data_IF_638419507479
#
_entry.id   IF_638419507479
#
_cell.length_a   1.000
_cell.length_b   1.000
_cell.length_c   1.000
_cell.angle_alpha   90.00
_cell.angle_beta   90.00
_cell.angle_gamma   90.00
#
_symmetry.space_group_name_H-M   'P 1'
#
loop_
_entity.id
_entity.type
_entity.pdbx_description
1 polymer ?
#
# COMPACT_ATOMS: atom_id res chain seq x y z
N UNK A 1 0.02 4.17 8.12
CA UNK A 1 0.99 3.47 6.70
C UNK A 1 1.43 4.28 5.95
N UNK A 2 2.58 4.76 5.28
CA UNK A 2 2.95 5.47 3.80
C UNK A 2 4.26 4.89 3.52
N UNK A 3 3.58 4.68 2.09
CA UNK A 3 4.87 3.98 1.25
C UNK A 3 5.43 4.59 0.05
N UNK A 4 6.67 5.24 -0.04
CA UNK A 4 6.69 6.05 -0.70
C UNK A 4 7.26 5.80 -2.15
N UNK A 5 7.74 7.09 -2.84
CA UNK A 5 7.71 6.76 -4.41
C UNK A 5 8.65 5.65 -5.10
N UNK A 6 8.30 4.94 -5.29
CA UNK A 6 8.67 3.35 -5.90
C UNK A 6 9.19 2.31 -4.96
N UNK A 7 8.88 2.48 -3.36
CA UNK A 7 8.48 1.62 -2.90
C UNK A 7 8.37 0.40 -2.96
N UNK A 8 8.81 -1.11 -3.02
CA UNK A 8 8.58 -2.11 -3.22
C UNK A 8 8.61 -2.69 -1.92
N UNK A 9 6.80 -3.24 -1.35
CA UNK A 9 6.96 -3.85 -0.39
C UNK A 9 5.88 -4.97 -0.26
N UNK A 10 6.33 -5.70 0.27
CA UNK A 10 6.00 -7.81 0.31
C UNK A 10 5.51 -8.04 1.31
N UNK A 11 4.14 -8.01 1.35
CA UNK A 11 3.63 -8.48 2.70
C UNK A 11 2.17 -8.18 3.26
N UNK A 12 1.84 -8.25 4.50
CA UNK A 12 0.10 -7.32 4.63
C UNK A 12 0.41 -6.20 5.33
N UNK A 13 0.13 -5.26 4.87
CA UNK A 13 0.03 -4.13 6.29
C UNK A 13 -1.36 -4.09 6.73
N UNK A 14 -1.44 -4.15 7.63
CA UNK A 14 -2.77 -4.08 8.62
C UNK A 14 -2.35 -2.62 9.92
N UNK A 15 -3.39 -1.71 8.96
CA UNK A 15 -3.18 -0.47 10.29
C UNK A 15 -4.81 0.24 10.30
N UNK A 16 -4.52 0.60 11.53
CA UNK A 16 -6.18 1.41 12.62
C UNK A 16 -6.56 2.28 11.36
N UNK A 17 -5.55 2.95 10.88
CA UNK A 17 -5.20 4.43 10.10
C UNK A 17 -5.44 3.95 8.81
N UNK A 18 -5.37 5.34 8.01
CA UNK A 18 -4.64 5.61 6.65
C UNK A 18 -3.44 4.57 6.08
N UNK A 19 -3.89 3.83 4.90
CA UNK A 19 -2.18 3.57 3.92
C UNK A 19 -2.49 3.97 3.01
N UNK A 20 -1.29 4.62 2.36
CA UNK A 20 -1.28 5.61 1.44
C UNK A 20 0.40 5.14 0.69
N UNK A 21 -0.31 4.22 -0.58
CA UNK A 21 0.35 4.10 -1.40
C UNK A 21 1.02 5.58 -2.51
N UNK A 22 2.21 5.89 -2.76
CA UNK A 22 2.51 7.13 -3.82
C UNK A 22 2.53 6.49 -4.48
N UNK A 23 3.33 7.32 -5.82
CA UNK A 23 3.43 7.49 -7.33
C UNK A 23 4.56 6.17 -7.35
N UNK A 24 4.41 5.28 -8.32
CA UNK A 24 4.84 4.28 -8.27
C UNK A 24 5.57 3.39 -7.31
N UNK A 25 4.76 3.56 -6.49
CA UNK A 25 5.02 2.42 -5.17
C UNK A 25 4.46 0.79 -5.44
N UNK A 26 5.16 0.01 -5.42
CA UNK A 26 4.76 -1.67 -5.88
C UNK A 26 4.83 -2.71 -4.58
N UNK A 27 2.83 -2.65 -4.39
CA UNK A 27 3.03 -3.65 -3.17
C UNK A 27 2.73 -5.22 -3.65
N UNK A 28 3.25 -6.21 -3.13
CA UNK A 28 2.78 -7.50 -3.10
C UNK A 28 2.42 -8.38 -2.19
N UNK A 29 0.97 -7.92 -2.17
CA UNK A 29 0.04 -8.99 -0.80
C UNK A 29 -0.93 -8.03 -0.69
N UNK A 30 -1.39 -7.63 0.56
CA UNK A 30 -2.09 -6.99 1.10
C UNK A 30 -2.17 -5.96 2.01
N UNK A 31 -3.31 -4.62 1.31
CA UNK A 31 -3.53 -3.48 2.54
C UNK A 31 -4.97 -3.81 3.22
N UNK A 32 -5.12 -3.74 4.23
CA UNK A 32 -5.63 -3.68 5.17
C UNK A 32 -6.01 -2.47 5.86
N UNK A 33 -6.41 -1.32 6.05
CA UNK A 33 -6.96 -0.23 6.41
C UNK A 33 -8.10 -0.53 7.35
N UNK A 34 -8.46 -0.11 8.77
CA UNK A 34 -9.79 0.33 9.36
C UNK A 34 -10.35 1.27 8.84
N UNK A 35 -9.81 2.24 8.49
CA UNK A 35 -10.43 3.34 7.85
C UNK A 35 -10.52 4.00 5.88
N UNK A 36 -8.95 3.79 5.48
CA UNK A 36 -9.12 4.41 3.85
C UNK A 36 -7.58 3.79 3.66
N UNK A 37 -7.71 3.36 1.98
CA UNK A 37 -6.47 3.38 1.21
C UNK A 37 -6.45 3.93 0.47
N UNK A 38 -5.55 4.60 0.28
CA UNK A 38 -5.31 6.00 -1.01
C UNK A 38 -3.77 5.23 -1.99
N UNK A 39 -4.46 5.64 -3.35
CA UNK A 39 -3.19 4.63 -4.10
C UNK A 39 -3.20 6.01 -5.06
N UNK A 40 -2.03 6.04 -5.25
CA UNK A 40 -1.59 7.09 -6.71
C UNK A 40 -0.67 6.02 -7.48
N UNK A 41 -1.07 6.17 -8.61
CA UNK A 41 0.06 5.33 -9.83
C UNK A 41 0.66 3.88 -8.91
N UNK A 42 0.53 2.94 -8.93
CA UNK A 42 0.86 2.20 -7.62
C UNK A 42 0.41 0.58 -8.16
N UNK A 43 1.16 -0.14 -8.07
CA UNK A 43 0.52 -1.95 -8.86
C UNK A 43 0.22 -2.53 -7.05
N UNK A 44 -0.76 -3.28 -6.96
CA UNK A 44 -1.02 -4.23 -6.26
C UNK A 44 -1.34 -5.52 -6.91
N UNK A 45 -0.01 -6.52 -6.22
CA UNK A 45 0.35 -7.53 -7.18
C UNK A 45 -0.48 -8.74 -5.35
N UNK A 46 -1.73 -9.16 -5.96
CA UNK A 46 -2.18 -10.37 -5.04
C UNK A 46 -1.40 -11.74 -5.34
N UNK A 47 -1.23 -12.44 -4.54
CA UNK A 47 -1.04 -13.85 -4.73
C UNK A 47 -2.43 -14.35 -4.76
#
# INVERSE_FOLDING_TARGET
>A
ATLGTAADFKGIILSQTLISLNTGAVMNGRALAQTAVTLDATAITVP
#
